data_IF_269217331735
#
_entry.id   IF_269217331735
#
_cell.length_a   1.000
_cell.length_b   1.000
_cell.length_c   1.000
_cell.angle_alpha   90.00
_cell.angle_beta   90.00
_cell.angle_gamma   90.00
#
_symmetry.space_group_name_H-M   'P 1'
#
loop_
_entity.id
_entity.type
_entity.pdbx_description
1 polymer ?
#
# COMPACT_ATOMS: atom_id res chain seq x y z
N UNK A 1 -1.00 -28.33 14.01
CA UNK A 1 0.14 -28.32 13.91
C UNK A 1 0.69 -27.85 12.51
N UNK A 2 -0.55 -28.03 11.44
CA UNK A 2 -0.64 -27.59 10.17
C UNK A 2 -0.77 -26.39 10.16
N UNK A 3 -2.31 -25.88 10.81
CA UNK A 3 -3.23 -24.55 10.91
C UNK A 3 -2.60 -23.63 11.29
N UNK A 4 -1.92 -23.76 12.21
CA UNK A 4 -0.98 -22.37 13.31
C UNK A 4 0.09 -22.39 12.17
N UNK A 5 0.98 -23.02 11.54
CA UNK A 5 1.73 -22.77 10.37
C UNK A 5 1.48 -21.70 9.22
N UNK A 6 -0.11 -22.00 9.17
CA UNK A 6 -0.77 -21.42 7.82
C UNK A 6 -1.30 -19.48 8.61
N UNK A 7 -1.91 -19.78 9.41
CA UNK A 7 -2.03 -18.40 9.98
C UNK A 7 -0.96 -17.70 10.42
N UNK A 8 0.13 -18.08 11.42
CA UNK A 8 1.76 -17.45 11.06
C UNK A 8 2.30 -17.07 9.80
N UNK A 9 1.78 -17.41 8.55
CA UNK A 9 1.77 -17.44 7.28
C UNK A 9 1.48 -15.86 6.96
N UNK A 10 -0.04 -16.02 7.40
CA UNK A 10 -1.23 -15.42 6.58
C UNK A 10 -0.65 -13.83 7.55
N UNK A 11 -0.50 -13.57 8.75
CA UNK A 11 -0.48 -12.74 9.24
C UNK A 11 1.04 -12.02 9.04
N UNK A 12 1.86 -12.86 8.67
CA UNK A 12 3.12 -12.10 8.09
C UNK A 12 3.07 -12.15 7.09
N UNK A 13 2.34 -11.82 5.94
CA UNK A 13 2.11 -11.61 4.78
C UNK A 13 1.22 -9.97 5.40
N UNK A 14 0.24 -10.12 6.05
CA UNK A 14 -0.05 -8.75 6.12
C UNK A 14 0.01 -7.95 6.67
N UNK A 15 1.21 -8.32 7.85
CA UNK A 15 2.09 -7.46 8.48
C UNK A 15 3.22 -6.92 7.16
N UNK A 16 3.76 -7.09 6.41
CA UNK A 16 4.77 -7.34 5.81
C UNK A 16 4.15 -6.37 4.59
N UNK A 17 2.43 -6.27 3.95
CA UNK A 17 1.90 -5.61 3.29
C UNK A 17 1.47 -4.10 3.89
N UNK A 18 1.25 -4.01 5.15
CA UNK A 18 1.01 -3.40 5.46
C UNK A 18 1.87 -2.74 6.30
N UNK A 19 3.53 -2.53 6.33
CA UNK A 19 4.36 -2.08 6.81
C UNK A 19 4.53 -1.46 5.10
N UNK A 20 4.58 -2.01 3.77
CA UNK A 20 4.90 -1.28 2.74
C UNK A 20 4.00 -0.55 2.45
N UNK A 21 3.00 -0.55 2.77
CA UNK A 21 2.08 0.33 2.67
C UNK A 21 2.36 1.94 3.32
N UNK A 22 2.54 1.65 4.50
CA UNK A 22 2.46 2.38 5.46
C UNK A 22 3.93 3.48 4.80
N UNK A 23 4.72 2.85 4.69
CA UNK A 23 6.78 3.12 4.30
C UNK A 23 6.66 4.19 3.12
N UNK A 24 5.29 3.51 1.76
CA UNK A 24 4.93 4.04 1.00
C UNK A 24 4.56 5.59 0.76
N UNK A 25 3.18 5.27 1.75
CA UNK A 25 2.51 6.54 2.53
C UNK A 25 3.22 7.43 3.46
N UNK A 26 3.92 7.04 4.19
CA UNK A 26 4.89 8.11 4.22
C UNK A 26 6.01 8.68 3.67
N UNK A 27 6.08 7.89 2.72
CA UNK A 27 7.50 9.04 1.75
C UNK A 27 6.59 9.63 0.98
N UNK A 28 5.50 9.19 0.34
CA UNK A 28 5.21 9.57 -1.50
C UNK A 28 3.96 10.74 -0.77
N UNK A 29 3.43 10.57 0.29
CA UNK A 29 2.30 11.31 1.05
C UNK A 29 3.41 12.55 1.59
N UNK A 30 4.71 12.05 2.29
CA UNK A 30 5.29 13.40 2.50
C UNK A 30 5.48 14.13 1.20
N UNK A 31 6.37 13.92 0.40
CA UNK A 31 6.36 14.49 -0.95
C UNK A 31 5.25 15.18 -1.10
N UNK A 32 3.73 14.78 -1.55
CA UNK A 32 2.64 15.06 -2.07
C UNK A 32 2.32 16.63 -1.03
N UNK A 33 2.79 16.66 0.36
CA UNK A 33 2.41 17.59 1.64
C UNK A 33 3.58 18.10 0.60
N UNK A 34 4.31 18.24 0.96
CA UNK A 34 5.80 19.05 0.77
C UNK A 34 5.57 20.06 -0.06
N UNK A 35 4.93 19.53 -1.72
CA UNK A 35 5.17 19.98 -3.16
C UNK A 35 3.63 20.84 -3.29
N UNK A 36 2.42 20.11 -2.51
CA UNK A 36 1.31 21.00 -2.10
C UNK A 36 0.93 22.44 -1.14
N UNK A 37 1.97 22.69 -0.64
CA UNK A 37 2.01 23.75 0.59
C UNK A 37 3.03 24.55 0.12
N UNK A 38 3.89 24.19 -0.78
CA UNK A 38 4.76 25.40 -1.46
C UNK A 38 6.20 25.96 -0.41
N UNK A 39 6.64 24.41 0.16
CA UNK A 39 7.73 24.39 1.24
C UNK A 39 8.50 25.42 0.87
N UNK A 40 8.75 26.36 2.09
CA UNK A 40 10.54 27.23 1.97
C UNK A 40 11.51 26.83 2.42
N UNK A 41 12.35 27.17 2.09
CA UNK A 41 13.91 26.91 1.87
C UNK A 41 14.40 25.69 3.31
N UNK A 42 13.91 26.27 4.27
CA UNK A 42 14.36 24.73 5.63
C UNK A 42 13.28 24.14 5.74
N UNK A 43 12.04 24.06 5.79
CA UNK A 43 11.39 23.03 5.28
C UNK A 43 11.62 21.81 4.11
N UNK A 44 12.55 22.57 3.13
CA UNK A 44 13.07 21.74 1.81
C UNK A 44 13.96 21.16 2.71
N UNK A 45 15.41 21.48 3.25
CA UNK A 45 16.27 20.76 3.80
C UNK A 45 15.75 19.37 4.72
N UNK A 46 15.12 19.84 5.98
CA UNK A 46 14.48 18.85 6.65
C UNK A 46 13.65 17.49 6.22
N UNK A 47 12.67 18.11 5.15
CA UNK A 47 11.71 17.32 4.24
C UNK A 47 12.55 16.62 3.35
N UNK A 48 13.81 17.35 2.76
CA UNK A 48 14.48 15.67 1.64
C UNK A 48 14.76 14.96 2.89
N UNK A 49 15.68 15.04 3.80
CA UNK A 49 15.90 14.05 4.70
C UNK A 49 15.24 12.71 5.10
N UNK A 50 13.79 13.50 5.65
CA UNK A 50 12.45 13.13 5.69
C UNK A 50 11.89 11.73 4.64
N UNK A 51 12.14 12.51 3.39
CA UNK A 51 11.78 11.43 2.15
C UNK A 51 12.65 10.79 1.56
N UNK A 52 14.12 10.97 1.97
CA UNK A 52 15.07 9.99 1.77
C UNK A 52 15.37 8.76 2.71
N UNK A 53 15.13 8.97 4.02
CA UNK A 53 14.80 7.99 4.86
C UNK A 53 13.71 7.42 4.50
N UNK A 54 12.35 7.93 4.40
CA UNK A 54 10.95 7.21 3.74
C UNK A 54 11.45 6.03 2.57
N UNK A 55 12.06 6.67 1.39
CA UNK A 55 12.30 6.09 0.53
C UNK A 55 13.21 4.75 1.18
N UNK A 56 14.37 5.20 1.78
CA UNK A 56 14.94 3.75 1.83
C UNK A 56 14.63 3.02 2.80
N UNK A 57 13.78 3.22 3.64
CA UNK A 57 12.78 2.14 4.41
C UNK A 57 11.33 1.64 3.36
N UNK A 58 10.98 2.03 2.53
CA UNK A 58 10.06 1.68 1.28
C UNK A 58 10.82 0.49 0.58
N UNK A 59 11.91 0.84 0.08
CA UNK A 59 12.94 0.21 -0.19
C UNK A 59 13.19 -1.02 0.86
N UNK A 60 13.16 -0.68 1.54
CA UNK A 60 13.91 -2.14 2.88
C UNK A 60 12.78 -2.53 3.31
N UNK A 61 11.60 -2.40 3.13
CA UNK A 61 10.19 -2.56 3.19
C UNK A 61 9.97 -3.74 1.92
N UNK A 62 10.20 -3.07 0.73
CA UNK A 62 9.99 -4.02 -0.35
C UNK A 62 10.85 -5.44 -0.71
N UNK A 63 11.87 -4.46 -0.50
CA UNK A 63 13.05 -5.83 -0.24
C UNK A 63 12.95 -7.20 0.37
N UNK A 64 12.15 -6.87 1.88
CA UNK A 64 11.85 -7.93 2.78
C UNK A 64 10.43 -8.56 2.53
N UNK A 65 9.58 -7.88 1.92
CA UNK A 65 8.77 -8.31 1.01
C UNK A 65 8.70 -9.37 -0.15
N UNK A 66 9.59 -8.83 -0.87
CA UNK A 66 10.10 -9.94 -2.13
C UNK A 66 10.73 -11.35 -1.73
N UNK A 67 11.75 -11.04 -0.04
CA UNK A 67 12.46 -11.97 0.13
C UNK A 67 11.21 -13.20 0.65
N UNK A 68 10.41 -12.29 1.15
CA UNK A 68 9.03 -13.25 2.19
C UNK A 68 8.55 -13.83 0.77
N UNK A 69 7.93 -13.54 -0.14
CA UNK A 69 7.54 -14.27 -1.06
C UNK A 69 8.76 -15.27 -1.75
N UNK A 70 9.51 -15.65 -1.92
CA UNK A 70 10.48 -16.22 -2.15
C UNK A 70 10.39 -17.46 -1.16
N UNK A 71 11.07 -17.42 -0.02
CA UNK A 71 10.38 -18.00 1.57
C UNK A 71 9.25 -18.83 1.14
N UNK A 72 7.78 -18.35 1.15
CA UNK A 72 6.86 -18.91 0.95
C UNK A 72 6.59 -19.76 -0.26
N UNK A 73 7.44 -19.20 -1.44
CA UNK A 73 7.09 -20.00 -2.47
C UNK A 73 7.57 -21.34 -2.19
N UNK A 74 9.22 -21.44 -1.50
CA UNK A 74 10.02 -22.54 -1.75
C UNK A 74 9.67 -23.82 -0.84
N UNK A 75 8.74 -23.29 0.22
CA UNK A 75 7.83 -24.24 1.08
C UNK A 75 6.74 -24.72 0.80
N UNK A 76 6.63 -24.22 -0.37
CA UNK A 76 5.09 -25.02 -1.10
C UNK A 76 3.86 -25.32 -0.19
N UNK A 77 3.73 -23.95 0.46
CA UNK A 77 2.76 -23.58 1.02
C UNK A 77 1.75 -22.70 0.35
N UNK A 78 2.20 -22.34 -1.32
CA UNK A 78 1.60 -21.87 -2.06
C UNK A 78 0.29 -22.52 -2.64
N UNK A 79 0.29 -23.65 -2.79
CA UNK A 79 -0.98 -24.53 -3.11
C UNK A 79 -2.18 -24.42 -2.21
N UNK A 80 -1.33 -23.84 -0.93
CA UNK A 80 -3.15 -23.43 0.19
C UNK A 80 -3.09 -22.30 0.19
N UNK A 81 -2.22 -21.42 -0.34
CA UNK A 81 -2.41 -19.44 -0.24
C UNK A 81 -2.63 -19.52 -1.93
N UNK A 82 -2.84 -19.87 -2.90
CA UNK A 82 -3.12 -19.88 -4.21
C UNK A 82 -4.86 -20.58 -4.73
N UNK A 83 -5.32 -20.12 -3.27
CA UNK A 83 -6.68 -20.93 -2.83
C UNK A 83 -8.04 -19.98 -3.77
N UNK A 84 -8.93 -20.26 -4.52
CA UNK A 84 -9.92 -19.42 -5.63
C UNK A 84 -10.26 -18.50 -4.86
N UNK A 85 -10.27 -18.60 -3.47
CA UNK A 85 -10.89 -17.75 -2.13
C UNK A 85 -9.36 -16.64 -2.58
N UNK A 86 -8.35 -16.63 -1.96
CA UNK A 86 -7.12 -15.53 -2.44
C UNK A 86 -6.67 -15.25 -3.33
N UNK A 87 -7.54 -15.81 -4.70
CA UNK A 87 -7.14 -14.73 -5.76
C UNK A 87 -8.70 -14.13 -5.63
N UNK A 88 -10.07 -14.47 -5.57
CA UNK A 88 -11.08 -13.45 -5.62
C UNK A 88 -10.47 -12.27 -4.48
N UNK A 89 -9.95 -12.61 -3.79
CA UNK A 89 -9.86 -11.82 -2.68
C UNK A 89 -8.58 -10.22 -3.38
N UNK A 90 -7.66 -10.75 -3.90
CA UNK A 90 -7.01 -9.96 -4.79
C UNK A 90 -7.25 -9.26 -5.76
N UNK A 91 -8.29 -10.58 -6.63
CA UNK A 91 -8.75 -9.33 -7.42
C UNK A 91 -10.01 -7.91 -7.52
N UNK A 92 -10.74 -8.33 -5.86
CA UNK A 92 -11.38 -6.79 -5.12
C UNK A 92 -10.45 -6.19 -5.03
N UNK A 93 -9.60 -6.29 -4.17
CA UNK A 93 -8.75 -5.41 -3.47
C UNK A 93 -8.10 -4.51 -5.01
N UNK A 94 -7.54 -4.94 -5.86
CA UNK A 94 -7.20 -4.33 -6.93
C UNK A 94 -8.30 -4.04 -7.62
N UNK A 95 -9.53 -4.27 -7.76
CA UNK A 95 -10.51 -3.70 -8.81
C UNK A 95 -10.77 -2.24 -8.07
N UNK A 96 -10.79 -2.55 -6.34
CA UNK A 96 -11.45 -1.16 -5.77
C UNK A 96 -10.26 -0.44 -5.38
N UNK A 97 -8.77 -0.56 -5.69
CA UNK A 97 -8.12 -0.11 -5.69
C UNK A 97 -7.68 0.59 -6.81
N UNK A 98 -7.73 0.07 -8.15
CA UNK A 98 -7.96 0.75 -9.51
C UNK A 98 -9.54 1.46 -9.08
N UNK A 99 -10.38 1.78 -8.75
CA UNK A 99 -11.62 2.75 -9.20
C UNK A 99 -11.72 3.68 -8.33
N UNK A 100 -11.04 3.37 -7.07
CA UNK A 100 -10.43 4.94 -6.01
C UNK A 100 -9.25 5.43 -6.72
N UNK A 101 -8.62 4.79 -7.43
CA UNK A 101 -7.45 5.62 -8.16
C UNK A 101 -7.85 6.93 -9.46
N UNK A 102 -8.69 6.00 -10.20
CA UNK A 102 -9.61 6.64 -10.95
C UNK A 102 -10.57 7.74 -10.79
N UNK A 103 -11.12 7.42 -9.72
CA UNK A 103 -12.09 8.34 -8.80
C UNK A 103 -11.41 10.07 -8.65
N UNK A 104 -9.84 9.38 -7.58
CA UNK A 104 -8.97 9.98 -7.14
C UNK A 104 -8.29 11.24 -8.45
N UNK A 105 -8.08 10.59 -10.08
CA UNK A 105 -7.35 11.48 -11.20
C UNK A 105 -8.53 12.34 -11.59
N UNK A 106 -9.63 11.64 -11.56
CA UNK A 106 -10.88 12.83 -12.24
C UNK A 106 -10.65 13.14 -11.01
N UNK A 107 -11.28 13.78 -10.12
CA UNK A 107 -11.18 14.55 -8.85
C UNK A 107 -10.35 15.63 -9.12
N UNK A 108 -8.87 14.88 -9.19
CA UNK A 108 -7.42 15.96 -9.35
C UNK A 108 -7.84 16.36 -10.88
N UNK A 109 -8.26 16.19 -11.78
CA UNK A 109 -8.53 16.69 -12.80
C UNK A 109 -9.31 17.86 -13.07
N UNK A 110 -10.66 17.64 -12.22
CA UNK A 110 -11.60 18.73 -11.96
C UNK A 110 -10.85 19.95 -11.32
N UNK A 111 -10.64 19.45 -10.26
CA UNK A 111 -9.74 20.81 -9.22
C UNK A 111 -8.69 21.43 -10.01
N UNK A 112 -8.18 20.53 -10.65
CA UNK A 112 -7.13 21.54 -11.77
C UNK A 112 -7.81 23.02 -12.47
N UNK A 113 -8.88 22.61 -12.83
CA UNK A 113 -10.02 23.36 -13.30
C UNK A 113 -10.09 24.91 -12.67
N UNK A 114 -10.52 24.53 -11.62
CA UNK A 114 -10.85 25.58 -10.48
C UNK A 114 -9.68 26.54 -9.75
N UNK A 115 -8.24 25.94 -9.63
CA UNK A 115 -7.05 26.35 -8.67
C UNK A 115 -6.57 25.37 -9.13
N UNK A 116 -5.02 26.24 -9.16
CA UNK A 116 -3.75 26.26 -9.54
C UNK A 116 -3.18 24.90 -8.52
N UNK A 117 -3.37 24.14 -8.58
CA UNK A 117 -2.43 22.94 -8.07
C UNK A 117 -0.72 22.52 -8.68
N UNK A 118 0.13 22.27 -7.66
CA UNK A 118 1.69 21.78 -7.83
C UNK A 118 1.06 20.67 -8.56
N UNK A 119 1.02 20.28 -10.15
CA UNK A 119 0.78 19.24 -10.76
C UNK A 119 1.98 18.08 -9.83
N UNK A 120 3.18 18.32 -9.53
CA UNK A 120 4.24 17.27 -9.09
C UNK A 120 3.10 17.06 -7.39
N UNK A 121 3.10 17.56 -6.93
CA UNK A 121 2.15 16.85 -5.82
C UNK A 121 0.60 16.44 -6.07
N UNK A 122 0.05 16.56 -7.03
CA UNK A 122 -1.20 15.93 -7.49
C UNK A 122 -0.50 14.72 -7.90
N UNK A 123 0.27 14.43 -8.34
CA UNK A 123 0.70 13.33 -9.01
C UNK A 123 1.44 12.52 -7.76
N UNK A 124 1.98 12.61 -7.17
CA UNK A 124 2.61 12.30 -5.45
C UNK A 124 1.20 11.70 -5.31
N UNK A 125 0.01 12.22 -4.43
CA UNK A 125 -0.90 12.16 -4.15
C UNK A 125 -1.51 10.42 -5.01
N UNK A 126 -2.24 10.97 -6.07
CA UNK A 126 -2.48 9.72 -7.21
C UNK A 126 -1.52 8.27 -6.95
N UNK A 127 -0.14 8.61 -6.28
CA UNK A 127 0.66 7.38 -6.91
C UNK A 127 0.61 6.76 -4.83
N UNK A 128 0.40 7.65 -3.89
CA UNK A 128 0.07 7.36 -2.62
C UNK A 128 -1.37 6.41 -2.89
N UNK A 129 -2.40 6.95 -3.81
CA UNK A 129 -3.62 6.82 -3.71
C UNK A 129 -3.78 4.86 -4.85
N UNK A 130 -2.85 4.97 -5.78
CA UNK A 130 -2.86 3.89 -6.70
C UNK A 130 -2.13 2.63 -6.07
N UNK A 131 -0.97 2.87 -4.78
CA UNK A 131 0.06 1.92 -4.08
C UNK A 131 -1.06 1.36 -3.28
N UNK A 132 -1.54 2.73 -1.90
CA UNK A 132 -1.90 2.23 -0.60
C UNK A 132 -3.70 1.43 -0.96
N UNK A 133 -4.23 2.14 -1.46
CA UNK A 133 -5.87 2.05 -1.86
C UNK A 133 -5.89 0.34 -2.19
N UNK A 134 -5.13 -0.34 -3.16
CA UNK A 134 -5.37 -1.67 -3.13
C UNK A 134 -4.72 -2.63 -2.25
N UNK A 135 -3.77 -2.30 -1.52
CA UNK A 135 -2.97 -2.72 -0.21
C UNK A 135 -3.42 -2.90 1.07
N UNK A 136 -4.14 -1.82 1.57
CA UNK A 136 -5.35 -1.40 2.39
C UNK A 136 -6.59 -2.56 1.99
N UNK A 137 -7.07 -2.24 1.15
CA UNK A 137 -8.30 -3.09 0.48
C UNK A 137 -8.10 -4.46 1.02
N UNK A 138 -7.08 -5.35 0.28
CA UNK A 138 -6.98 -6.52 0.69
C UNK A 138 -6.55 -6.88 2.10
N UNK A 139 -6.08 -6.24 3.18
CA UNK A 139 -5.96 -6.40 4.39
C UNK A 139 -7.20 -6.37 5.17
N UNK A 140 -7.74 -5.37 4.26
CA UNK A 140 -9.08 -5.47 5.35
C UNK A 140 -10.24 -6.11 4.83
N UNK A 141 -9.89 -6.92 3.50
CA UNK A 141 -10.87 -7.83 3.25
C UNK A 141 -10.89 -8.94 4.10
N UNK A 142 -9.12 -9.17 4.41
CA UNK A 142 -9.05 -10.56 4.95
C UNK A 142 -9.52 -10.43 6.35
N UNK A 143 -8.56 -9.60 6.91
CA UNK A 143 -9.26 -8.64 8.04
C UNK A 143 -11.43 -9.33 8.78
N UNK A 144 -11.32 -8.50 7.71
CA UNK A 144 -12.94 -9.10 8.12
C UNK A 144 -13.59 -10.47 7.78
N UNK A 145 -12.58 -11.23 7.00
CA UNK A 145 -13.27 -12.88 6.72
C UNK A 145 -12.55 -13.74 7.92
N UNK A 146 -11.38 -13.20 8.36
CA UNK A 146 -10.99 -14.02 10.18
C UNK A 146 -12.06 -13.85 10.59
N UNK A 147 -12.29 -12.48 11.27
CA UNK A 147 -13.95 -12.33 12.16
C UNK A 147 -15.27 -13.07 11.82
N UNK A 148 -15.32 -13.54 10.52
CA UNK A 148 -16.57 -14.10 10.13
C UNK A 148 -16.45 -15.65 10.41
N UNK A 149 -15.10 -15.90 10.85
CA UNK A 149 -14.96 -17.38 10.91
C UNK A 149 -15.09 -18.21 12.59
N UNK A 150 -14.60 -16.62 13.07
CA UNK A 150 -14.76 -16.57 14.65
C UNK A 150 -16.32 -17.04 15.43
N UNK A 151 -17.20 -16.19 14.26
CA UNK A 151 -18.69 -16.31 14.61
C UNK A 151 -19.68 -17.43 14.36
N UNK A 152 -19.24 -18.36 13.55
CA UNK A 152 -20.08 -19.60 12.53
C UNK A 152 -19.54 -20.86 13.94
#
# INVERSE_FOLDING_TARGET
MIMENIENLTRRRNFSLLFTACAFLLWQGGMAVVELTGGGGYANASGNIFVLAGSLMWIAAMLYFIRFQVLVKKARAGCVLDDEWARNTRLRAIAFGSFLTFVSIALAYVLLAFIDLPVRGVVHMIFVVAVTAPLFSYVAIEFRSNRNMDQG
#
